data_IF_391586448672
#
_entry.id   IF_391586448672
#
_cell.length_a   1.000
_cell.length_b   1.000
_cell.length_c   1.000
_cell.angle_alpha   90.00
_cell.angle_beta   90.00
_cell.angle_gamma   90.00
#
_symmetry.space_group_name_H-M   'P 1'
#
loop_
_entity.id
_entity.type
_entity.pdbx_description
1 polymer ?
#
# COMPACT_ATOMS: atom_id res chain seq x y z
N UNK A 1 11.50 44.75 65.54
CA UNK A 1 10.47 44.07 64.20
C UNK A 1 9.31 44.48 63.70
N UNK A 2 9.35 45.55 62.90
CA UNK A 2 8.45 45.63 61.64
C UNK A 2 8.03 44.77 60.72
N UNK A 3 7.31 44.26 60.95
CA UNK A 3 6.11 43.53 59.55
C UNK A 3 6.31 43.99 57.94
N UNK A 4 7.39 43.59 57.36
CA UNK A 4 7.24 44.07 55.73
C UNK A 4 6.32 44.51 55.18
N UNK A 5 6.02 45.26 54.77
CA UNK A 5 5.27 45.46 53.42
C UNK A 5 4.88 44.79 52.12
N UNK A 6 3.57 43.92 52.01
CA UNK A 6 3.05 42.89 50.94
C UNK A 6 3.77 44.26 49.84
N UNK A 7 3.42 45.32 49.40
CA UNK A 7 3.69 45.73 48.34
C UNK A 7 4.66 46.76 47.94
N UNK A 8 5.98 46.16 47.58
CA UNK A 8 7.49 46.55 46.48
C UNK A 8 6.75 46.42 45.07
N UNK A 9 7.12 47.41 44.54
CA UNK A 9 6.75 47.94 42.50
C UNK A 9 6.84 46.48 41.88
N UNK A 10 7.97 45.44 41.80
CA UNK A 10 7.79 44.35 40.83
C UNK A 10 6.70 43.21 41.29
N UNK A 11 6.62 43.04 42.29
CA UNK A 11 5.18 42.14 43.38
C UNK A 11 3.89 42.31 42.98
N UNK A 12 3.54 44.47 42.97
CA UNK A 12 2.60 44.76 42.69
C UNK A 12 1.74 44.35 41.10
N UNK A 13 2.91 44.68 40.17
CA UNK A 13 2.83 43.90 38.63
C UNK A 13 2.35 42.73 38.68
N UNK A 14 2.81 41.93 39.50
CA UNK A 14 2.39 40.29 39.21
C UNK A 14 1.17 40.08 39.99
N UNK A 15 0.84 40.71 41.46
CA UNK A 15 -0.59 40.56 41.67
C UNK A 15 -1.47 41.61 40.85
N UNK A 16 -0.88 42.57 40.19
CA UNK A 16 -2.14 42.66 39.07
C UNK A 16 -2.40 41.85 37.41
N UNK A 17 -1.29 41.32 37.34
CA UNK A 17 -1.41 39.94 36.23
C UNK A 17 -2.17 38.83 36.62
N UNK A 18 -1.81 38.80 37.86
CA UNK A 18 -2.83 37.48 38.32
C UNK A 18 -4.18 37.88 38.64
N UNK A 19 -4.72 39.05 39.21
CA UNK A 19 -5.91 39.32 39.41
C UNK A 19 -6.40 40.08 37.70
N UNK A 20 -5.96 40.56 36.83
CA UNK A 20 -6.20 40.38 35.64
C UNK A 20 -6.92 39.08 34.58
N UNK A 21 -5.62 38.08 35.00
CA UNK A 21 -6.10 37.32 34.04
C UNK A 21 -7.24 36.26 35.10
N UNK A 22 -7.31 36.22 36.50
CA UNK A 22 -8.54 35.90 37.00
C UNK A 22 -9.53 36.50 36.69
N UNK A 23 -9.98 37.42 36.29
CA UNK A 23 -10.74 38.45 36.07
C UNK A 23 -11.40 38.22 34.72
N UNK A 24 -10.20 37.89 33.59
CA UNK A 24 -10.56 37.20 32.31
C UNK A 24 -11.29 35.92 32.46
N UNK A 25 -10.53 35.03 33.54
CA UNK A 25 -11.44 33.78 33.39
C UNK A 25 -12.61 33.73 33.94
N UNK A 26 -13.13 34.57 34.78
CA UNK A 26 -14.52 34.60 35.03
C UNK A 26 -15.14 35.11 33.90
N UNK A 27 -15.21 36.39 33.61
CA UNK A 27 -15.70 36.93 32.22
C UNK A 27 -15.98 36.03 31.37
N UNK A 28 -14.77 35.03 30.93
CA UNK A 28 -15.08 34.02 29.86
C UNK A 28 -15.66 32.56 30.79
N UNK A 29 -16.02 31.98 31.90
CA UNK A 29 -16.97 31.62 32.53
C UNK A 29 -18.06 32.04 32.26
N UNK A 30 -18.18 33.16 32.61
CA UNK A 30 -19.66 34.00 32.52
C UNK A 30 -20.40 33.42 31.56
N UNK A 31 -19.28 34.17 30.62
CA UNK A 31 -19.88 34.13 28.98
C UNK A 31 -20.35 32.73 28.47
N UNK A 32 -19.35 31.46 28.87
CA UNK A 32 -19.79 30.07 28.62
C UNK A 32 -21.28 29.70 29.15
N UNK A 33 -21.56 30.15 30.60
CA UNK A 33 -22.95 29.47 31.31
C UNK A 33 -23.97 30.40 30.33
N UNK A 34 -24.03 31.76 30.26
CA UNK A 34 -24.88 32.85 29.83
C UNK A 34 -25.04 31.72 28.25
N UNK A 35 -24.00 31.56 27.37
CA UNK A 35 -24.42 31.13 26.41
C UNK A 35 -25.14 29.34 26.84
N UNK A 36 -24.78 28.73 27.36
CA UNK A 36 -25.14 27.30 27.74
C UNK A 36 -26.83 27.35 27.98
N UNK A 37 -27.58 28.34 28.44
CA UNK A 37 -28.77 28.28 28.93
C UNK A 37 -30.01 28.64 27.54
N UNK A 38 -29.50 28.20 26.32
CA UNK A 38 -29.81 28.71 24.94
C UNK A 38 -29.26 27.06 24.39
N UNK A 39 -29.83 25.97 25.14
CA UNK A 39 -30.61 24.59 24.73
C UNK A 39 -31.69 24.49 24.55
N UNK A 40 -32.96 24.66 23.65
CA UNK A 40 -33.91 24.20 23.90
C UNK A 40 -34.45 22.64 24.06
N UNK A 41 -34.97 22.09 25.24
CA UNK A 41 -34.99 20.76 25.03
C UNK A 41 -36.31 20.73 24.37
N UNK A 42 -35.50 20.55 23.11
CA UNK A 42 -36.75 20.00 21.77
C UNK A 42 -37.13 18.38 21.86
N UNK A 43 -38.18 18.09 22.54
CA UNK A 43 -38.75 17.45 21.73
C UNK A 43 -38.38 15.47 21.45
N UNK A 44 -38.89 14.66 22.41
CA UNK A 44 -38.69 13.53 21.98
C UNK A 44 -39.80 13.06 21.08
N UNK A 45 -39.08 12.93 19.81
CA UNK A 45 -40.28 12.33 18.72
C UNK A 45 -39.68 11.15 18.85
N UNK A 46 -40.64 9.98 19.46
CA UNK A 46 -40.87 8.40 19.63
C UNK A 46 -40.48 8.28 18.16
N UNK A 47 -39.43 7.89 17.87
CA UNK A 47 -39.60 6.95 16.23
C UNK A 47 -39.99 5.78 16.57
N UNK A 48 -41.84 5.74 16.28
CA UNK A 48 -42.66 4.56 16.40
C UNK A 48 -41.54 3.76 15.09
N UNK A 49 -40.47 2.58 15.57
CA UNK A 49 -39.85 1.71 14.37
C UNK A 49 -41.48 0.89 14.32
N UNK A 50 -41.83 0.93 13.03
CA UNK A 50 -42.85 0.22 12.43
C UNK A 50 -41.72 -0.85 11.71
N UNK A 51 -41.81 -2.19 12.81
CA UNK A 51 -41.31 -3.14 12.07
C UNK A 51 -42.11 -4.50 11.67
N UNK A 52 -42.49 -4.12 9.90
CA UNK A 52 -42.93 -4.64 9.83
C UNK A 52 -42.26 -6.02 9.61
N UNK A 53 -42.51 -7.25 9.78
CA UNK A 53 -42.16 -8.46 10.06
C UNK A 53 -42.51 -9.13 8.68
N UNK A 54 -41.06 -9.12 7.83
CA UNK A 54 -40.62 -9.50 6.65
C UNK A 54 -41.11 -11.31 7.47
N UNK A 55 -42.21 -12.01 6.68
CA UNK A 55 -42.18 -13.05 6.55
C UNK A 55 -41.08 -13.87 6.17
N UNK A 56 -40.45 -14.66 7.03
CA UNK A 56 -39.41 -15.64 6.70
C UNK A 56 -39.17 -16.08 5.19
N UNK A 57 -38.62 -16.31 4.65
CA UNK A 57 -38.51 -16.53 3.17
C UNK A 57 -39.04 -18.36 3.40
N UNK A 58 -40.14 -18.99 2.46
CA UNK A 58 -40.62 -20.23 2.36
C UNK A 58 -39.70 -20.72 2.31
N UNK A 59 -38.96 -21.96 3.38
CA UNK A 59 -38.05 -22.87 3.37
C UNK A 59 -37.88 -23.84 1.83
N UNK A 60 -36.81 -23.96 1.43
CA UNK A 60 -37.15 -24.87 0.21
C UNK A 60 -37.29 -26.04 0.19
N UNK A 61 -38.69 -26.39 0.17
CA UNK A 61 -39.18 -27.64 -0.29
C UNK A 61 -37.88 -28.42 -0.72
N UNK A 62 -37.94 -29.73 -0.38
CA UNK A 62 -36.86 -30.27 -0.90
C UNK A 62 -37.40 -30.95 -1.97
N UNK A 63 -37.12 -30.38 -3.69
CA UNK A 63 -37.41 -31.22 -5.09
C UNK A 63 -36.65 -32.11 -5.11
N UNK A 64 -37.43 -33.45 -5.00
CA UNK A 64 -36.79 -34.84 -4.86
C UNK A 64 -35.74 -34.52 -6.26
N UNK A 65 -34.49 -34.81 -6.68
CA UNK A 65 -33.98 -35.03 -7.78
C UNK A 65 -34.72 -35.87 -9.17
N UNK A 66 -34.74 -35.41 -9.93
CA UNK A 66 -35.54 -35.82 -11.06
C UNK A 66 -34.69 -37.38 -11.40
N UNK A 67 -35.62 -38.15 -11.70
CA UNK A 67 -34.83 -39.65 -11.97
C UNK A 67 -33.89 -39.72 -13.11
N UNK A 68 -32.94 -39.85 -12.68
CA UNK A 68 -31.34 -40.02 -13.93
C UNK A 68 -32.17 -40.69 -15.55
N UNK A 69 -31.78 -39.78 -16.17
CA UNK A 69 -31.84 -40.09 -17.60
C UNK A 69 -31.55 -41.50 -17.78
N UNK A 70 -31.90 -42.73 -18.24
CA UNK A 70 -31.76 -44.02 -19.10
C UNK A 70 -30.74 -43.96 -19.80
N UNK A 71 -29.52 -44.24 -19.55
CA UNK A 71 -27.96 -44.28 -20.11
C UNK A 71 -28.31 -45.03 -20.99
N UNK A 72 -28.31 -43.79 -22.41
CA UNK A 72 -28.06 -44.72 -23.84
C UNK A 72 -26.76 -45.94 -23.53
N UNK A 73 -27.05 -46.73 -24.24
CA UNK A 73 -26.17 -47.95 -24.29
C UNK A 73 -24.57 -47.06 -24.83
N UNK A 74 -23.40 -47.01 -23.93
CA UNK A 74 -22.29 -46.12 -24.88
C UNK A 74 -21.23 -47.60 -25.23
N UNK A 75 -20.83 -46.50 -26.81
CA UNK A 75 -20.58 -47.72 -27.26
C UNK A 75 -19.10 -47.91 -26.46
N UNK A 76 -19.27 -49.18 -27.04
CA UNK A 76 -17.81 -49.85 -26.51
C UNK A 76 -16.28 -49.32 -26.70
N UNK A 77 -15.78 -49.26 -25.65
CA UNK A 77 -14.59 -48.38 -26.26
C UNK A 77 -13.43 -49.49 -27.13
N UNK A 78 -13.10 -49.10 -28.64
CA UNK A 78 -12.61 -49.97 -29.74
C UNK A 78 -11.08 -49.74 -29.12
N UNK A 79 -10.37 -50.69 -28.44
CA UNK A 79 -9.02 -50.17 -27.85
C UNK A 79 -8.27 -50.05 -29.09
N UNK A 80 -6.90 -49.59 -28.98
CA UNK A 80 -5.80 -48.97 -30.11
C UNK A 80 -5.52 -50.03 -30.24
N UNK A 81 -4.92 -50.59 -31.69
CA UNK A 81 -4.10 -51.56 -31.81
C UNK A 81 -2.89 -51.24 -31.26
N UNK A 82 -2.06 -52.47 -30.57
CA UNK A 82 -0.43 -52.32 -30.15
C UNK A 82 0.39 -51.64 -30.90
N UNK A 83 1.10 -50.51 -30.44
CA UNK A 83 2.51 -50.64 -31.13
C UNK A 83 3.45 -51.71 -31.51
N UNK A 84 4.14 -51.93 -32.49
CA UNK A 84 5.10 -52.76 -32.75
C UNK A 84 6.38 -52.53 -31.56
N UNK A 85 7.01 -53.48 -31.50
CA UNK A 85 7.70 -53.83 -30.52
C UNK A 85 9.38 -52.96 -31.10
N UNK A 86 9.71 -52.13 -30.32
CA UNK A 86 11.20 -51.53 -30.70
C UNK A 86 11.71 -51.69 -29.45
N UNK A 87 13.21 -53.16 -29.89
CA UNK A 87 13.97 -53.79 -29.09
C UNK A 87 14.55 -52.84 -28.31
N UNK A 88 14.29 -52.67 -26.61
CA UNK A 88 15.49 -52.34 -25.95
C UNK A 88 17.02 -52.87 -25.98
N UNK A 89 18.34 -52.51 -26.28
CA UNK A 89 19.16 -52.73 -25.60
C UNK A 89 19.72 -53.04 -24.32
N UNK A 90 19.89 -54.27 -23.61
CA UNK A 90 19.96 -54.84 -22.41
C UNK A 90 20.91 -54.19 -21.33
N UNK A 91 20.69 -54.06 -20.01
CA UNK A 91 21.83 -53.44 -19.26
C UNK A 91 22.43 -54.72 -19.77
N UNK A 92 24.03 -54.54 -18.98
CA UNK A 92 25.18 -55.54 -18.39
C UNK A 92 25.93 -54.67 -17.55
N UNK A 93 25.45 -55.38 -16.08
CA UNK A 93 25.68 -54.99 -15.23
C UNK A 93 26.62 -56.28 -14.93
N UNK A 94 28.38 -56.53 -14.97
CA UNK A 94 29.09 -57.35 -14.31
C UNK A 94 29.94 -56.64 -13.63
N UNK A 95 30.13 -56.42 -11.71
CA UNK A 95 30.96 -56.38 -11.27
C UNK A 95 32.42 -56.88 -10.65
N UNK A 96 33.09 -56.55 -10.20
CA UNK A 96 34.53 -56.75 -9.32
C UNK A 96 35.24 -57.10 -10.56
N UNK A 97 36.69 -56.29 -9.41
CA UNK A 97 37.92 -56.56 -8.86
C UNK A 97 38.38 -55.99 -8.52
N UNK A 98 39.25 -55.78 -7.05
CA UNK A 98 40.50 -54.79 -6.98
C UNK A 98 41.84 -55.46 -7.41
N UNK A 99 42.51 -54.91 -7.01
CA UNK A 99 43.58 -55.25 -6.09
C UNK A 99 44.20 -54.32 -5.31
N UNK A 100 45.38 -54.90 -4.43
CA UNK A 100 45.72 -54.20 -3.70
C UNK A 100 47.42 -54.53 -3.62
N UNK A 101 48.38 -53.95 -3.35
CA UNK A 101 49.44 -54.49 -3.37
C UNK A 101 50.77 -53.58 -2.62
N UNK A 102 50.92 -53.62 -1.75
CA UNK A 102 52.38 -53.66 -0.59
C UNK A 102 53.06 -52.87 -0.52
N UNK A 103 52.99 -52.23 0.21
CA UNK A 103 54.48 -50.98 0.53
C UNK A 103 56.39 -51.87 0.43
N UNK A 104 57.33 -51.50 0.71
CA UNK A 104 57.69 -50.36 2.01
C UNK A 104 58.97 -49.27 1.12
N UNK A 105 59.26 -48.53 2.62
CA UNK A 105 60.88 -48.42 3.08
C UNK A 105 61.06 -46.28 2.09
N UNK A 106 61.56 -45.88 3.28
CA UNK A 106 62.20 -44.62 3.73
C UNK A 106 63.83 -45.15 3.63
N UNK A 107 64.88 -43.93 3.97
CA UNK A 107 64.57 -42.73 4.78
C UNK A 107 65.20 -41.62 4.01
N UNK A 108 65.60 -40.86 4.99
CA UNK A 108 66.57 -39.68 5.06
C UNK A 108 66.24 -38.25 4.94
N UNK A 109 65.84 -37.40 5.67
CA UNK A 109 66.75 -35.99 5.89
C UNK A 109 68.31 -36.54 5.92
N UNK A 110 69.00 -35.36 5.97
CA UNK A 110 68.84 -34.11 6.28
C UNK A 110 69.63 -33.50 5.07
N UNK A 111 69.54 -32.02 4.93
CA UNK A 111 70.58 -30.80 5.07
C UNK A 111 70.34 -29.86 4.50
N UNK A 112 70.13 -28.48 5.32
CA UNK A 112 70.54 -27.53 4.86
C UNK A 112 72.30 -27.15 4.67
N UNK A 113 72.65 -25.88 3.91
CA UNK A 113 72.70 -24.98 3.41
C UNK A 113 72.49 -23.57 2.99
N UNK A 114 72.14 -22.76 3.13
CA UNK A 114 72.26 -21.28 2.64
C UNK A 114 73.42 -21.35 1.29
N UNK A 115 72.54 -20.75 -0.10
CA UNK A 115 73.84 -19.60 -0.63
C UNK A 115 72.51 -19.62 -1.78
N UNK A 116 72.54 -18.32 -1.81
CA UNK A 116 72.07 -17.29 -3.14
C UNK A 116 72.00 -17.42 -4.85
N UNK A 117 71.01 -16.89 -5.37
CA UNK A 117 70.84 -16.39 -6.83
C UNK A 117 70.33 -17.33 -7.91
N UNK A 118 69.20 -17.53 -8.50
CA UNK A 118 69.53 -16.38 -9.61
C UNK A 118 68.22 -15.89 -10.20
N UNK A 119 68.29 -14.63 -10.47
CA UNK A 119 66.88 -14.32 -11.49
C UNK A 119 67.41 -15.18 -12.56
N UNK A 120 65.99 -15.73 -13.17
CA UNK A 120 65.76 -16.41 -14.31
C UNK A 120 63.75 -15.92 -13.98
N UNK A 121 63.58 -14.99 -14.94
CA UNK A 121 62.10 -14.92 -15.91
C UNK A 121 61.00 -16.50 -15.50
N UNK A 122 60.37 -16.14 -14.97
CA UNK A 122 59.58 -17.62 -15.05
C UNK A 122 57.99 -16.82 -15.52
N UNK A 123 57.27 -17.55 -16.27
CA UNK A 123 55.86 -17.24 -16.73
C UNK A 123 54.91 -17.39 -15.11
N UNK A 124 54.03 -16.18 -15.09
CA UNK A 124 53.28 -15.99 -14.11
C UNK A 124 52.57 -17.52 -13.81
N UNK A 125 51.94 -18.19 -12.82
CA UNK A 125 50.89 -19.22 -12.64
C UNK A 125 49.83 -18.86 -13.06
N UNK A 126 49.49 -20.15 -14.04
CA UNK A 126 47.74 -19.39 -14.35
C UNK A 126 46.57 -19.63 -12.90
N UNK A 127 46.14 -18.60 -12.63
CA UNK A 127 45.53 -18.43 -11.46
C UNK A 127 44.15 -19.41 -11.95
N UNK A 128 44.03 -20.55 -11.29
CA UNK A 128 42.70 -21.32 -11.14
C UNK A 128 41.64 -20.75 -10.66
N UNK A 129 40.92 -20.56 -11.85
CA UNK A 129 39.12 -19.63 -11.68
C UNK A 129 38.70 -20.49 -10.46
N UNK A 130 38.52 -19.63 -9.68
CA UNK A 130 37.27 -19.49 -8.84
C UNK A 130 35.57 -20.42 -9.46
N UNK A 131 35.36 -21.24 -8.74
CA UNK A 131 33.87 -21.25 -9.07
C UNK A 131 32.87 -20.55 -9.45
N UNK A 132 32.05 -20.15 -10.99
CA UNK A 132 31.41 -19.14 -11.33
C UNK A 132 29.94 -19.85 -9.46
N UNK A 133 29.76 -18.52 -9.00
CA UNK A 133 27.98 -19.21 -8.62
C UNK A 133 27.32 -19.48 -9.46
N UNK A 134 26.53 -20.27 -9.19
CA UNK A 134 25.83 -20.92 -10.00
C UNK A 134 24.52 -19.56 -10.21
N UNK A 135 23.71 -19.80 -11.49
CA UNK A 135 22.67 -19.03 -11.68
C UNK A 135 22.22 -19.27 -11.26
N UNK A 136 21.26 -17.88 -10.60
CA UNK A 136 20.23 -17.50 -9.59
C UNK A 136 19.20 -17.78 -11.30
N UNK A 137 17.81 -18.49 -10.66
CA UNK A 137 16.87 -18.67 -11.79
C UNK A 137 16.54 -17.22 -12.36
N UNK A 138 16.57 -16.24 -12.88
CA UNK A 138 16.05 -15.20 -13.47
C UNK A 138 14.60 -15.37 -13.02
N UNK A 139 13.77 -14.19 -12.19
CA UNK A 139 12.63 -14.30 -11.51
C UNK A 139 11.81 -14.25 -12.63
N UNK A 140 10.61 -15.10 -12.42
CA UNK A 140 9.38 -15.40 -13.24
C UNK A 140 8.97 -14.08 -14.30
N UNK A 141 9.26 -14.07 -15.64
CA UNK A 141 8.97 -12.83 -16.61
C UNK A 141 7.41 -12.06 -15.87
N UNK A 142 7.77 -11.09 -15.54
CA UNK A 142 6.57 -10.24 -14.82
C UNK A 142 5.56 -10.53 -16.34
N UNK A 143 4.97 -10.69 -15.73
CA UNK A 143 3.59 -10.87 -16.87
C UNK A 143 3.39 -9.45 -17.57
N UNK A 144 3.25 -9.05 -18.81
CA UNK A 144 3.48 -7.91 -19.89
C UNK A 144 2.40 -6.92 -19.13
N UNK A 145 3.27 -6.15 -18.64
CA UNK A 145 2.62 -5.18 -17.28
C UNK A 145 0.79 -4.72 -18.41
N UNK A 146 -0.02 -5.04 -18.10
CA UNK A 146 -1.27 -5.00 -18.81
C UNK A 146 -1.25 -3.33 -19.10
N UNK A 147 -1.45 -2.98 -20.52
CA UNK A 147 -1.70 -1.97 -20.36
C UNK A 147 -3.27 -0.94 -20.42
N UNK A 148 -3.46 -0.11 -20.08
CA UNK A 148 -4.68 0.42 -19.37
C UNK A 148 -4.82 1.60 -20.09
N UNK A 149 -6.24 1.96 -20.80
CA UNK A 149 -6.71 3.08 -20.85
C UNK A 149 -6.94 4.10 -19.87
N UNK A 150 -6.71 4.73 -19.68
CA UNK A 150 -6.22 6.17 -18.61
C UNK A 150 -7.28 7.53 -19.30
N UNK A 151 -7.92 7.57 -18.09
CA UNK A 151 -8.62 8.66 -18.02
C UNK A 151 -8.43 10.01 -16.74
N UNK A 152 -7.74 10.39 -16.72
CA UNK A 152 -7.60 10.97 -14.83
C UNK A 152 -8.76 12.02 -14.77
N UNK A 153 -8.85 12.25 -13.30
CA UNK A 153 -10.11 12.66 -13.11
C UNK A 153 -9.79 14.28 -12.88
N UNK A 154 -10.75 15.15 -13.03
CA UNK A 154 -11.10 16.37 -12.70
C UNK A 154 -10.02 17.07 -11.82
N UNK A 155 -9.60 18.36 -11.30
CA UNK A 155 -9.23 19.07 -9.84
C UNK A 155 -10.04 18.72 -9.11
N UNK A 156 -9.37 18.38 -7.76
CA UNK A 156 -10.92 18.66 -6.77
C UNK A 156 -9.72 18.92 -5.25
N UNK A 157 -10.52 19.22 -4.58
CA UNK A 157 -10.02 19.12 -3.11
C UNK A 157 -10.86 18.42 -2.07
N UNK A 158 -10.32 17.50 -1.34
CA UNK A 158 -11.22 16.77 -0.59
C UNK A 158 -10.71 16.74 0.96
N UNK A 159 -12.31 16.97 2.09
CA UNK A 159 -11.83 16.70 3.22
C UNK A 159 -12.50 15.51 3.93
N UNK A 160 -11.26 14.99 4.25
CA UNK A 160 -11.71 13.47 5.10
C UNK A 160 -11.40 13.12 6.50
N UNK A 161 -12.46 12.30 7.53
CA UNK A 161 -12.40 12.05 8.39
C UNK A 161 -11.60 10.29 8.16
N UNK A 162 -10.88 10.67 9.86
CA UNK A 162 -10.12 9.31 9.75
C UNK A 162 -10.21 8.92 10.78
N UNK A 163 -10.75 7.03 10.74
CA UNK A 163 -10.66 6.60 12.16
C UNK A 163 -9.57 5.46 11.98
N UNK A 164 -8.75 5.34 12.93
CA UNK A 164 -7.90 4.19 13.20
C UNK A 164 -8.14 3.72 14.62
N UNK A 165 -7.92 2.51 14.59
CA UNK A 165 -7.74 1.25 15.19
C UNK A 165 -6.46 0.75 15.68
N UNK A 166 -5.60 0.85 16.66
CA UNK A 166 -4.41 -0.27 16.97
C UNK A 166 -5.10 -1.39 17.13
N UNK A 167 -3.29 -2.32 17.01
CA UNK A 167 -3.54 -3.98 17.17
C UNK A 167 -3.80 -3.87 18.93
N UNK A 168 -3.54 -3.21 19.47
CA UNK A 168 -4.50 -3.36 20.68
C UNK A 168 -6.17 -2.47 21.09
N UNK A 169 -6.71 -2.82 20.35
CA UNK A 169 -8.20 -2.02 20.46
C UNK A 169 -8.36 -0.39 20.52
N UNK A 170 -6.89 0.01 20.71
CA UNK A 170 -6.85 1.71 21.17
C UNK A 170 -7.83 2.41 19.68
N UNK A 171 -9.07 3.43 19.70
CA UNK A 171 -9.21 4.05 18.80
C UNK A 171 -8.93 5.43 19.04
N UNK A 172 -8.67 5.90 17.73
CA UNK A 172 -8.46 7.17 17.06
C UNK A 172 -9.28 8.01 16.39
N UNK A 173 -9.26 9.23 16.32
CA UNK A 173 -9.41 9.78 15.44
C UNK A 173 -8.94 10.84 14.79
N UNK A 174 -8.95 11.61 13.89
CA UNK A 174 -8.12 12.22 12.93
C UNK A 174 -8.91 13.07 11.57
N UNK A 175 -8.40 14.16 11.27
CA UNK A 175 -8.78 14.77 9.69
C UNK A 175 -7.93 14.65 8.98
N UNK A 176 -8.22 14.54 7.65
CA UNK A 176 -7.27 14.91 6.58
C UNK A 176 -7.28 15.56 5.64
N UNK A 177 -6.54 16.44 4.96
CA UNK A 177 -7.09 17.68 3.23
C UNK A 177 -6.63 16.82 2.43
N UNK A 178 -7.05 16.61 1.47
CA UNK A 178 -6.64 16.16 -0.32
C UNK A 178 -6.62 17.01 -0.94
N UNK A 179 -5.63 17.24 -1.87
CA UNK A 179 -5.43 18.21 -2.98
C UNK A 179 -5.25 17.45 -4.05
N UNK A 180 -5.72 17.20 -5.05
CA UNK A 180 -5.54 16.86 -6.57
C UNK A 180 -5.83 17.95 -7.58
N UNK A 181 -4.45 18.37 -8.02
CA UNK A 181 -4.49 19.24 -9.05
C UNK A 181 -4.49 18.84 -10.36
N UNK A 182 -5.14 18.56 -11.55
CA UNK A 182 -4.43 18.43 -12.74
C UNK A 182 -4.80 19.34 -13.69
N UNK A 183 -3.66 19.27 -14.15
CA UNK A 183 -3.45 20.86 -15.01
C UNK A 183 -3.40 19.81 -16.77
N UNK A 184 -3.76 19.11 -16.98
CA UNK A 184 -3.65 18.94 -18.83
C UNK A 184 -2.40 17.34 -18.79
N UNK A 185 -0.79 18.04 -19.07
CA UNK A 185 -0.08 17.22 -18.96
C UNK A 185 0.93 16.97 -17.63
N UNK A 186 0.56 17.56 -16.88
CA UNK A 186 1.23 17.27 -15.24
C UNK A 186 0.16 17.59 -13.74
N UNK A 187 1.00 16.86 -13.12
CA UNK A 187 -0.66 16.87 -11.64
C UNK A 187 0.40 17.19 -10.60
N UNK A 188 -0.11 17.37 -9.36
CA UNK A 188 0.40 17.74 -8.23
C UNK A 188 -1.03 16.48 -7.36
N UNK A 189 -0.18 15.94 -6.60
CA UNK A 189 -1.16 15.75 -5.62
C UNK A 189 -0.55 15.78 -4.04
N UNK A 190 -1.49 16.34 -2.94
CA UNK A 190 -1.12 16.49 -1.68
C UNK A 190 -1.72 15.68 -0.69
N UNK A 191 -1.66 15.04 0.12
CA UNK A 191 -2.38 14.52 1.49
C UNK A 191 -1.69 14.81 2.81
N UNK A 192 -2.34 15.36 3.53
CA UNK A 192 -2.08 15.95 5.24
C UNK A 192 -3.17 15.32 6.12
N UNK A 193 -2.71 14.29 6.94
CA UNK A 193 -3.30 13.59 7.49
C UNK A 193 -2.89 14.25 9.54
N UNK A 194 -4.08 14.63 9.64
CA UNK A 194 -3.66 15.27 11.26
C UNK A 194 -4.68 15.21 12.24
N UNK A 195 -4.28 15.27 13.24
CA UNK A 195 -5.18 15.91 14.33
C UNK A 195 -6.04 17.56 14.64
N UNK A 196 -6.84 17.47 14.56
CA UNK A 196 -7.44 19.09 14.53
C UNK A 196 -8.00 19.32 16.00
N UNK A 197 -7.14 19.65 16.32
CA UNK A 197 -7.61 20.58 17.99
C UNK A 197 -8.26 22.03 17.94
N UNK A 198 -9.21 22.63 18.80
CA UNK A 198 -9.71 23.48 18.47
C UNK A 198 -8.85 24.82 18.52
N UNK A 199 -7.36 25.05 18.19
CA UNK A 199 -6.82 26.13 18.16
C UNK A 199 -5.59 25.77 16.91
N UNK A 200 -5.21 24.57 16.91
CA UNK A 200 -4.16 23.91 16.44
C UNK A 200 -4.41 22.46 15.75
N UNK A 201 -3.50 22.63 14.52
CA UNK A 201 -3.98 20.97 14.06
C UNK A 201 -2.30 20.60 13.87
N UNK A 202 -2.06 19.79 14.41
CA UNK A 202 -1.29 18.60 13.97
C UNK A 202 -0.76 17.42 13.09
N UNK A 203 -0.27 18.28 12.06
CA UNK A 203 0.19 17.48 10.59
C UNK A 203 0.85 15.96 11.46
N UNK A 204 0.05 14.69 11.22
CA UNK A 204 1.02 13.49 11.61
C UNK A 204 1.65 12.81 10.50
N UNK A 205 1.16 13.47 8.96
CA UNK A 205 1.69 12.44 7.87
C UNK A 205 1.19 13.41 6.91
N UNK A 206 1.88 14.36 5.97
CA UNK A 206 2.45 14.66 4.74
C UNK A 206 2.85 13.28 3.43
N UNK A 207 1.91 13.50 2.84
CA UNK A 207 2.35 13.11 1.41
C UNK A 207 2.43 13.80 0.36
N UNK A 208 3.50 14.04 -1.15
CA UNK A 208 3.32 15.06 -1.84
C UNK A 208 3.56 13.96 -3.08
N UNK A 209 3.27 14.45 -4.11
CA UNK A 209 3.19 13.58 -5.45
C UNK A 209 2.96 14.76 -6.40
N UNK A 210 4.41 14.75 -7.50
CA UNK A 210 4.07 15.51 -8.55
C UNK A 210 5.38 14.82 -9.56
N UNK A 211 4.53 15.35 -11.13
CA UNK A 211 5.20 14.25 -12.22
C UNK A 211 3.60 15.25 -13.31
N UNK A 212 4.02 13.86 -14.45
CA UNK A 212 3.29 14.11 -15.65
C UNK A 212 1.78 13.24 -15.93
N UNK A 213 1.04 13.84 -16.73
CA UNK A 213 0.17 13.00 -16.81
C UNK A 213 0.01 12.72 -18.95
N UNK A 214 0.47 11.32 -19.26
CA UNK A 214 0.52 10.72 -20.33
C UNK A 214 -0.87 10.32 -20.66
N UNK A 215 -0.70 9.50 -21.88
CA UNK A 215 -1.55 8.05 -22.45
C UNK A 215 -1.83 7.09 -21.60
N UNK A 216 -0.40 6.37 -20.31
CA UNK A 216 -0.48 5.51 -19.06
C UNK A 216 -1.66 6.07 -18.10
N UNK A 217 -1.83 7.20 -18.18
CA UNK A 217 -2.12 8.20 -17.17
C UNK A 217 -1.27 8.55 -16.44
N UNK A 218 -1.39 8.50 -15.08
CA UNK A 218 -0.40 9.32 -13.85
C UNK A 218 1.28 9.09 -14.00
N UNK A 219 2.03 9.36 -14.00
CA UNK A 219 3.30 9.61 -14.28
C UNK A 219 4.24 9.73 -13.38
N UNK A 220 4.29 9.43 -12.19
CA UNK A 220 5.03 10.34 -10.62
C UNK A 220 6.58 10.47 -11.49
N UNK A 221 7.11 11.63 -10.90
CA UNK A 221 8.44 12.02 -10.98
C UNK A 221 9.13 12.31 -9.81
N UNK A 222 8.64 12.68 -8.64
CA UNK A 222 8.66 12.57 -7.62
C UNK A 222 7.49 12.90 -6.58
N UNK A 223 8.15 11.72 -5.50
CA UNK A 223 6.76 11.69 -4.36
C UNK A 223 7.96 11.79 -3.01
N UNK A 224 7.41 12.40 -2.17
CA UNK A 224 7.85 12.70 -0.98
C UNK A 224 6.93 12.30 0.54
N UNK A 225 7.46 11.31 1.30
CA UNK A 225 6.54 11.66 2.91
C UNK A 225 7.06 12.34 3.79
N UNK A 226 6.17 12.73 4.77
CA UNK A 226 6.97 13.87 5.73
C UNK A 226 5.85 13.14 7.23
N UNK A 227 6.66 12.67 7.97
CA UNK A 227 6.02 12.04 9.18
C UNK A 227 6.30 12.78 10.32
N UNK A 228 5.67 13.01 11.22
CA UNK A 228 5.72 13.52 12.80
C UNK A 228 6.56 12.60 13.00
N UNK A 229 7.90 13.31 13.68
CA UNK A 229 8.97 13.08 14.49
C UNK A 229 10.32 12.52 13.76
N UNK A 230 9.76 12.74 12.28
CA UNK A 230 10.72 12.08 10.73
C UNK A 230 11.33 12.83 10.04
N UNK A 231 12.68 12.59 9.34
CA UNK A 231 12.97 13.34 8.39
C UNK A 231 12.18 12.87 7.23
N UNK A 232 12.07 13.96 6.40
CA UNK A 232 11.28 13.89 5.35
C UNK A 232 11.78 13.07 4.38
N UNK A 233 11.47 12.14 3.65
CA UNK A 233 11.84 11.27 2.61
C UNK A 233 11.25 11.53 1.41
N UNK A 234 12.21 11.00 0.41
CA UNK A 234 11.97 11.22 -1.51
C UNK A 234 11.91 9.52 -2.14
N UNK A 235 11.26 9.73 -3.28
CA UNK A 235 11.65 8.53 -4.35
C UNK A 235 11.21 9.38 -5.46
N UNK A 236 12.27 9.31 -6.17
CA UNK A 236 12.23 9.85 -7.86
C UNK A 236 12.22 8.38 -8.81
N UNK A 237 11.59 8.92 -9.70
CA UNK A 237 10.96 8.30 -11.07
C UNK A 237 11.84 8.48 -12.08
N UNK A 238 12.70 7.96 -12.24
CA UNK A 238 13.57 8.43 -13.07
C UNK A 238 13.31 7.55 -14.81
N UNK A 239 11.89 8.12 -15.31
CA UNK A 239 11.72 7.18 -16.96
C UNK A 239 12.92 7.42 -17.83
N UNK A 240 13.86 8.05 -17.87
CA UNK A 240 14.93 8.35 -19.06
C UNK A 240 16.22 7.26 -18.76
N UNK A 241 16.44 7.33 -16.90
CA UNK A 241 17.49 6.18 -16.81
C UNK A 241 16.47 4.98 -16.30
N UNK A 242 15.41 4.92 -16.53
CA UNK A 242 14.43 3.59 -16.34
C UNK A 242 15.51 3.31 -14.65
N UNK A 243 14.93 3.94 -14.06
CA UNK A 243 15.38 3.65 -12.21
C UNK A 243 14.35 4.32 -11.23
N UNK A 244 14.14 3.94 -10.56
CA UNK A 244 13.88 4.61 -9.20
C UNK A 244 14.48 4.25 -7.89
N UNK A 245 14.93 5.66 -7.22
CA UNK A 245 15.66 6.03 -6.44
C UNK A 245 14.98 6.19 -5.28
N UNK A 246 15.73 5.83 -3.77
CA UNK A 246 14.97 6.63 -2.52
C UNK A 246 16.15 7.32 -1.69
N UNK A 247 15.78 8.39 -0.92
CA UNK A 247 16.46 9.44 -0.71
C UNK A 247 17.31 8.75 0.91
N UNK A 248 16.08 7.53 1.30
CA UNK A 248 16.26 6.92 2.61
C UNK A 248 17.13 5.69 2.54
N UNK A 249 17.66 5.13 1.42
CA UNK A 249 18.73 3.78 1.26
C UNK A 249 19.46 4.35 -0.29
N UNK A 250 20.24 3.76 0.03
CA UNK A 250 21.29 3.40 -1.63
C UNK A 250 20.74 2.67 -2.53
N UNK A 251 19.40 2.05 -2.14
CA UNK A 251 19.29 0.86 -2.69
C UNK A 251 18.22 1.55 -4.16
N UNK A 252 18.51 0.95 -5.26
CA UNK A 252 17.43 1.07 -6.57
C UNK A 252 16.55 0.10 -6.97
N UNK A 253 15.50 0.46 -7.94
CA UNK A 253 14.43 -0.45 -8.49
C UNK A 253 14.68 -0.11 -9.77
N UNK A 254 14.05 -1.06 -11.04
CA UNK A 254 13.55 -0.74 -12.08
C UNK A 254 12.57 0.14 -12.67
N UNK A 255 13.00 1.02 -13.27
CA UNK A 255 11.52 2.05 -13.65
C UNK A 255 10.35 1.16 -14.37
N UNK A 256 9.61 1.11 -14.52
CA UNK A 256 8.31 0.23 -15.66
C UNK A 256 7.49 1.49 -15.92
N UNK A 257 6.69 0.78 -17.44
CA UNK A 257 5.55 2.43 -17.25
C UNK A 257 4.39 1.45 -16.79
N UNK A 258 3.48 2.98 -16.03
CA UNK A 258 2.49 2.61 -15.18
C UNK A 258 2.86 2.44 -13.68
N UNK A 259 4.40 2.45 -13.27
CA UNK A 259 4.73 2.70 -12.06
C UNK A 259 4.18 3.86 -11.13
N UNK A 260 3.85 3.70 -9.83
CA UNK A 260 2.71 4.29 -9.25
C UNK A 260 3.88 4.83 -7.88
N UNK A 261 3.57 5.70 -7.04
CA UNK A 261 4.13 6.26 -5.41
C UNK A 261 2.64 5.74 -4.91
N UNK A 262 2.29 5.83 -3.54
CA UNK A 262 1.56 5.82 -2.70
C UNK A 262 0.41 6.18 -2.74
N UNK A 263 0.88 7.95 -2.87
CA UNK A 263 -0.59 8.44 -3.16
C UNK A 263 -1.30 8.67 -4.62
N UNK A 264 -0.54 8.22 -5.77
CA UNK A 264 -1.21 8.30 -6.40
C UNK A 264 -1.94 7.14 -6.88
N UNK A 265 -1.63 5.98 -6.41
CA UNK A 265 -1.82 4.68 -6.49
C UNK A 265 -4.03 4.83 -6.50
N UNK A 266 -4.55 5.67 -5.65
CA UNK A 266 -5.87 5.63 -5.85
C UNK A 266 -6.64 6.29 -6.84
N UNK A 267 -5.95 7.63 -7.42
CA UNK A 267 -5.98 8.07 -8.46
C UNK A 267 -5.59 7.40 -9.91
N UNK A 268 -4.47 6.46 -10.11
CA UNK A 268 -4.78 5.75 -10.86
C UNK A 268 -5.39 4.66 -11.33
N UNK A 269 -5.84 3.67 -10.48
CA UNK A 269 -7.15 3.05 -10.61
C UNK A 269 -8.06 3.71 -10.69
N UNK A 270 -8.48 5.04 -9.99
CA UNK A 270 -9.46 5.71 -10.36
C UNK A 270 -9.89 6.13 -12.05
N UNK A 271 -8.47 6.47 -12.60
CA UNK A 271 -8.30 6.65 -14.56
C UNK A 271 -8.71 5.68 -14.98
N UNK A 272 -8.47 4.83 -14.34
CA UNK A 272 -8.64 3.22 -15.14
C UNK A 272 -9.81 3.49 -15.47
N UNK A 273 -10.92 3.02 -14.35
CA UNK A 273 -11.65 2.26 -13.94
C UNK A 273 -12.85 3.46 -14.67
N UNK A 274 -12.13 5.22 -14.47
CA UNK A 274 -12.99 6.41 -15.58
C UNK A 274 -12.65 5.94 -16.96
N UNK A 275 -12.14 5.59 -17.70
CA UNK A 275 -12.12 4.95 -18.67
C UNK A 275 -12.32 3.83 -19.33
N UNK A 276 -12.13 3.09 -18.39
CA UNK A 276 -13.20 1.80 -18.85
C UNK A 276 -13.11 0.54 -17.84
N UNK A 277 -14.23 0.71 -17.44
CA UNK A 277 -14.31 -0.11 -16.09
C UNK A 277 -14.66 -1.47 -16.11
N UNK A 278 -14.77 -2.22 -17.49
CA UNK A 278 -14.05 -3.44 -17.35
C UNK A 278 -12.73 -3.94 -17.30
N UNK A 279 -12.05 -2.78 -17.42
CA UNK A 279 -10.54 -2.70 -17.23
C UNK A 279 -9.76 -3.49 -15.87
N UNK A 280 -11.39 -2.85 -14.73
CA UNK A 280 -10.74 -3.38 -13.68
C UNK A 280 -11.49 -4.63 -13.21
N UNK A 281 -12.09 -5.50 -14.21
CA UNK A 281 -12.08 -7.15 -14.39
C UNK A 281 -10.62 -7.50 -14.05
N UNK A 282 -10.23 -8.77 -13.06
CA UNK A 282 -8.85 -9.62 -13.03
C UNK A 282 -8.01 -8.93 -11.84
N UNK A 283 -7.01 -9.10 -12.07
CA UNK A 283 -5.68 -8.62 -11.21
C UNK A 283 -5.28 -7.50 -11.97
N UNK A 284 -5.03 -6.44 -11.06
CA UNK A 284 -4.49 -5.07 -11.33
C UNK A 284 -2.92 -5.17 -10.69
N UNK A 285 -1.98 -5.49 -12.08
CA UNK A 285 -0.64 -5.45 -10.83
C UNK A 285 -0.08 -4.10 -11.09
N UNK A 286 0.46 -2.89 -10.27
CA UNK A 286 1.02 -1.37 -10.07
C UNK A 286 2.08 -1.92 -9.29
N UNK A 287 3.50 -1.86 -9.71
CA UNK A 287 4.75 -1.46 -9.02
C UNK A 287 4.45 -0.18 -8.45
N UNK A 288 4.95 -0.06 -7.11
CA UNK A 288 4.85 1.26 -6.56
C UNK A 288 5.95 1.43 -5.51
N UNK A 289 6.28 2.86 -5.92
CA UNK A 289 7.43 3.02 -5.19
C UNK A 289 7.05 3.14 -3.99
N UNK A 290 7.68 3.11 -3.10
CA UNK A 290 7.78 2.69 -1.29
C UNK A 290 9.07 3.67 -0.75
N UNK A 291 9.22 4.18 0.03
CA UNK A 291 9.91 4.97 1.10
C UNK A 291 11.40 4.29 0.43
N UNK A 292 11.73 2.86 0.26
CA UNK A 292 12.81 2.44 0.40
C UNK A 292 13.21 1.57 -0.53
N UNK A 293 11.76 0.89 -0.98
CA UNK A 293 11.40 -0.21 -2.38
C UNK A 293 10.84 0.46 -3.24
N UNK A 294 10.60 -0.87 -4.50
CA UNK A 294 9.59 -0.92 -5.27
C UNK A 294 9.04 -2.45 -4.88
N UNK A 295 7.49 -2.31 -4.61
CA UNK A 295 6.88 -3.34 -4.49
C UNK A 295 5.91 -3.70 -5.28
N UNK A 296 5.37 -4.71 -6.49
CA UNK A 296 4.62 -4.81 -7.07
C UNK A 296 2.91 -5.11 -6.02
N UNK A 297 2.09 -4.30 -6.27
CA UNK A 297 0.69 -4.31 -5.25
C UNK A 297 -0.17 -5.11 -6.54
N UNK A 298 -0.91 -5.93 -6.49
CA UNK A 298 -1.79 -7.09 -6.85
C UNK A 298 -3.12 -6.42 -6.42
N UNK A 299 -3.75 -5.19 -7.40
CA UNK A 299 -5.47 -5.47 -6.68
C UNK A 299 -6.47 -6.34 -7.40
N UNK A 300 -7.41 -6.38 -7.05
CA UNK A 300 -8.72 -7.55 -7.19
C UNK A 300 -9.78 -6.31 -6.76
N UNK A 301 -10.75 -6.44 -8.05
CA UNK A 301 -11.93 -5.99 -8.07
C UNK A 301 -13.36 -7.13 -6.94
N UNK A 302 -13.31 -6.08 -5.81
CA UNK A 302 -14.13 -6.69 -4.61
C UNK A 302 -15.64 -6.73 -5.27
N UNK A 303 -16.23 -5.76 -5.81
CA UNK A 303 -17.29 -5.65 -6.20
C UNK A 303 -17.84 -4.39 -6.16
N UNK A 304 -19.23 -4.09 -6.77
CA UNK A 304 -20.25 -2.72 -5.99
C UNK A 304 -20.31 -2.98 -4.93
N UNK A 305 -20.28 -1.54 -3.93
CA UNK A 305 -20.88 -1.46 -2.55
C UNK A 305 -21.21 -0.42 -2.33
N UNK A 306 -22.35 -0.13 -1.90
CA UNK A 306 -23.05 1.35 -1.22
C UNK A 306 -22.33 1.29 0.12
N UNK A 307 -21.62 2.97 0.07
CA UNK A 307 -21.02 3.19 1.33
C UNK A 307 -22.40 4.37 1.74
N UNK A 308 -22.37 4.73 3.29
CA UNK A 308 -22.89 5.64 3.70
C UNK A 308 -22.38 6.63 3.99
N UNK A 309 -22.14 7.81 3.70
CA UNK A 309 -21.09 8.86 3.83
C UNK A 309 -21.65 9.80 4.58
N UNK A 310 -20.97 11.40 4.91
CA UNK A 310 -21.63 12.33 5.21
C UNK A 310 -22.08 13.16 3.77
N UNK A 311 -21.32 13.02 2.54
CA UNK A 311 -22.40 13.24 1.58
C UNK A 311 -23.62 12.60 0.69
N UNK A 312 -24.05 11.68 1.80
CA UNK A 312 -25.11 10.71 1.31
C UNK A 312 -24.58 9.40 0.85
N UNK A 313 -25.22 8.52 0.14
CA UNK A 313 -24.83 7.01 0.23
C UNK A 313 -24.58 7.39 -1.25
N UNK A 314 -23.38 6.60 -1.66
CA UNK A 314 -22.23 6.85 -2.60
C UNK A 314 -22.07 5.01 -3.16
N UNK A 315 -22.82 4.80 -4.44
CA UNK A 315 -22.48 3.36 -4.86
C UNK A 315 -21.44 3.72 -5.49
N UNK A 316 -19.75 2.99 -5.16
CA UNK A 316 -19.01 2.72 -5.07
C UNK A 316 -18.23 0.82 -5.76
N UNK A 317 -17.05 1.31 -6.35
CA UNK A 317 -16.19 -0.10 -6.60
C UNK A 317 -15.11 -0.17 -5.85
N UNK A 318 -15.51 -1.24 -5.23
CA UNK A 318 -14.46 -1.68 -4.15
C UNK A 318 -13.34 -2.24 -4.69
N UNK A 319 -12.08 -1.98 -4.68
CA UNK A 319 -10.51 -2.78 -5.04
C UNK A 319 -10.13 -3.02 -3.32
N UNK A 320 -9.26 -4.31 -3.77
CA UNK A 320 -8.22 -4.42 -2.45
C UNK A 320 -7.35 -5.30 -3.01
N UNK A 321 -6.22 -4.62 -2.56
CA UNK A 321 -5.07 -5.30 -2.70
C UNK A 321 -5.11 -6.70 -1.20
N UNK A 322 -5.21 -7.74 -1.68
CA UNK A 322 -5.19 -8.46 -0.98
C UNK A 322 -4.06 -9.11 0.25
N UNK A 323 -3.26 -9.23 1.09
CA UNK A 323 -2.15 -9.72 2.24
C UNK A 323 -1.57 -10.79 1.16
N UNK A 324 -0.67 -10.87 1.49
CA UNK A 324 0.37 -12.27 0.78
C UNK A 324 0.13 -13.12 1.29
N UNK A 325 -0.68 -14.33 0.77
CA UNK A 325 -0.36 -15.43 1.51
C UNK A 325 0.48 -15.96 2.59
N UNK A 326 0.33 -16.52 3.35
CA UNK A 326 1.44 -16.68 4.82
C UNK A 326 2.34 -15.88 4.72
N UNK A 327 2.28 -14.90 4.75
CA UNK A 327 2.67 -13.36 5.55
C UNK A 327 2.38 -12.26 6.38
N UNK A 328 2.92 -11.78 7.11
CA UNK A 328 2.60 -10.27 7.94
C UNK A 328 2.31 -9.25 7.17
N UNK A 329 2.15 -9.20 5.84
CA UNK A 329 1.34 -8.07 4.93
C UNK A 329 0.29 -7.71 5.09
N UNK A 330 0.74 -5.66 4.77
CA UNK A 330 -0.86 -5.27 4.43
C UNK A 330 -1.66 -5.49 3.93
N UNK A 331 -2.79 -5.20 3.50
CA UNK A 331 -4.11 -5.21 3.14
C UNK A 331 -4.34 -3.44 2.85
N UNK A 332 -4.68 -3.52 1.29
CA UNK A 332 -5.23 -1.88 1.22
C UNK A 332 -6.47 -1.95 0.24
N UNK A 333 -7.45 -1.33 0.92
CA UNK A 333 -8.88 -1.42 0.22
C UNK A 333 -9.16 -0.15 -0.23
N UNK A 334 -9.64 0.14 -1.34
CA UNK A 334 -9.85 1.43 -1.90
C UNK A 334 -11.30 1.36 -2.82
N UNK A 335 -12.50 2.82 -1.77
CA UNK A 335 -13.86 2.61 -2.70
C UNK A 335 -13.80 3.86 -3.58
N UNK A 336 -13.96 3.47 -4.68
CA UNK A 336 -13.88 4.71 -6.11
C UNK A 336 -15.65 5.22 -6.19
N UNK A 337 -15.75 6.21 -6.11
CA UNK A 337 -17.40 6.42 -6.64
C UNK A 337 -17.08 7.15 -8.31
N UNK A 338 -18.28 5.93 -8.73
CA UNK A 338 -18.32 6.83 -10.39
C UNK A 338 -19.28 8.05 -10.62
N UNK A 339 -20.40 8.47 -9.63
CA UNK A 339 -20.54 9.29 -9.64
C UNK A 339 -20.03 10.83 -9.03
N UNK A 340 -19.16 10.73 -8.53
CA UNK A 340 -18.09 11.45 -7.96
C UNK A 340 -16.40 11.77 -8.56
N UNK A 341 -16.85 11.45 -10.29
CA UNK A 341 -15.76 11.46 -11.10
C UNK A 341 -14.81 10.25 -11.07
N UNK A 342 -15.08 9.22 -10.24
CA UNK A 342 -14.24 7.81 -9.96
C UNK A 342 -13.64 8.70 -9.36
N UNK A 343 -13.41 9.54 -7.75
CA UNK A 343 -12.63 9.97 -7.07
C UNK A 343 -13.01 8.70 -6.14
N UNK A 344 -11.22 8.48 -5.37
CA UNK A 344 -11.13 7.89 -4.25
C UNK A 344 -12.14 8.45 -3.22
N UNK A 345 -13.23 7.53 -2.73
CA UNK A 345 -14.19 7.97 -1.07
C UNK A 345 -13.94 7.49 0.12
N UNK A 346 -12.88 6.40 -0.53
CA UNK A 346 -12.55 5.74 0.88
C UNK A 346 -11.54 4.82 0.82
N UNK A 347 -10.60 4.50 1.85
CA UNK A 347 -8.95 4.40 1.87
C UNK A 347 -9.16 3.51 2.96
N UNK A 348 -9.01 2.04 3.39
CA UNK A 348 -8.82 1.68 4.09
C UNK A 348 -7.88 0.85 4.32
N UNK A 349 -6.51 1.22 5.02
CA UNK A 349 -5.50 0.39 5.39
C UNK A 349 -4.97 -0.80 6.59
N UNK A 350 -4.92 -2.22 6.34
CA UNK A 350 -4.77 -2.69 7.42
C UNK A 350 -2.96 -2.78 7.33
N UNK A 351 -2.53 -2.63 8.53
CA UNK A 351 -1.03 -2.81 8.51
C UNK A 351 -1.19 -4.24 9.04
N UNK A 352 0.63 -4.85 9.05
CA UNK A 352 0.94 -6.36 9.07
C UNK A 352 0.16 -6.57 10.77
N UNK A 353 0.53 -5.80 11.70
CA UNK A 353 0.44 -5.91 12.95
C UNK A 353 -1.06 -5.81 13.40
N UNK A 354 -1.87 -5.71 12.51
CA UNK A 354 -3.47 -5.72 12.98
C UNK A 354 -4.16 -3.86 13.13
N UNK A 355 -2.89 -3.03 12.77
CA UNK A 355 -3.87 -2.09 13.08
C UNK A 355 -4.44 -1.34 11.80
N UNK A 356 -5.82 -0.81 12.28
CA UNK A 356 -6.15 -0.60 11.08
C UNK A 356 -6.34 1.14 10.96
N UNK A 357 -6.20 1.72 9.74
CA UNK A 357 -7.07 3.14 9.20
C UNK A 357 -7.78 3.12 7.75
N UNK A 358 -8.72 3.80 8.31
CA UNK A 358 -9.67 4.02 7.56
C UNK A 358 -10.10 5.58 7.54
N UNK A 359 -9.71 6.37 5.92
CA UNK A 359 -10.09 7.58 5.68
C UNK A 359 -11.56 7.66 4.72
N UNK A 360 -12.49 8.07 4.82
CA UNK A 360 -13.11 9.08 4.60
C UNK A 360 -13.50 9.97 3.95
N UNK A 361 -14.12 10.14 2.96
CA UNK A 361 -13.91 11.47 2.10
C UNK A 361 -15.73 12.09 2.78
N UNK A 362 -15.23 13.01 3.68
CA UNK A 362 -16.63 13.82 3.90
C UNK A 362 -16.98 15.12 3.50
N UNK A 363 -16.37 15.73 2.45
CA UNK A 363 -16.70 16.41 1.65
C UNK A 363 -15.28 16.77 0.39
N UNK A 364 -16.37 16.94 -0.90
CA UNK A 364 -15.68 16.74 -2.10
C UNK A 364 -15.79 18.32 -3.07
N UNK A 365 -14.71 19.46 -3.68
CA UNK A 365 -14.82 20.42 -3.89
C UNK A 365 -14.07 20.63 -5.32
N UNK A 366 -14.91 20.24 -6.25
CA UNK A 366 -14.19 20.04 -7.91
C UNK A 366 -13.92 21.30 -8.03
N UNK A 367 -12.94 21.57 -8.83
CA UNK A 367 -12.51 22.70 -8.97
C UNK A 367 -12.50 22.97 -10.43
N UNK A 368 -13.76 23.59 -11.46
CA UNK A 368 -13.79 23.55 -12.78
C UNK A 368 -13.04 24.31 -13.84
N UNK A 369 -11.60 24.19 -13.33
CA UNK A 369 -9.96 24.55 -13.92
C UNK A 369 -9.71 23.68 -15.10
N UNK A 370 -10.39 22.29 -14.87
CA UNK A 370 -10.28 21.62 -16.18
C UNK A 370 -10.69 22.07 -17.43
N UNK A 371 -9.83 22.84 -18.16
CA UNK A 371 -10.78 23.81 -19.42
C UNK A 371 -10.64 22.71 -20.38
N UNK A 372 -11.53 23.20 -21.33
CA UNK A 372 -12.18 22.78 -22.85
C UNK A 372 -10.81 22.58 -23.63
#
# INVERSE_FOLDING_TARGET
MMPDSFFSPPRRRTVIFVAVIGALHYVALEWLTSRASMVPLGQDHAQVVSMALIAEPPKPVPVAPPPPPKLRPLPEPRLPPPPPPTELPSSDTAQFTAPASDAPEGPVTPAAPAASAPAITAPAPAVAAAPVPASVPPPPPVEQARRYKTNAPASAQFDLHVDRRDADGTKWQGVAAMAWDNRGDTYQLKLEVGLSMLITRINLLVLTSEGLIDGSGIVPVTATEKRKGRAQTATHFNRDAKAITFSATTATAPWQEGVQDKATVPFQLAAIGRADVNQLAGNIDILVGEEKEATVFRFQLVGEEELETKMGRLVTWHLRRPPKPGTYSSQLDIWLAPSMQWYPVQIRNTEANGALTTQTVTQIRVNDATGK
#
